data_IF_403163925160
#
_entry.id   IF_403163925160
#
_cell.length_a   1.000
_cell.length_b   1.000
_cell.length_c   1.000
_cell.angle_alpha   90.00
_cell.angle_beta   90.00
_cell.angle_gamma   90.00
#
_symmetry.space_group_name_H-M   'P 1'
#
loop_
_entity.id
_entity.type
_entity.pdbx_description
1 polymer ?
#
# COMPACT_ATOMS: atom_id res chain seq x y z
N UNK A 1 -17.46 2.70 16.17
CA UNK A 1 -18.17 1.48 15.44
C UNK A 1 -17.48 0.80 15.19
N UNK A 2 -17.68 -0.98 15.18
CA UNK A 2 -16.50 -2.21 14.54
C UNK A 2 -17.37 -2.83 13.92
N UNK A 3 -16.37 -2.78 12.52
CA UNK A 3 -16.96 -3.57 11.27
C UNK A 3 -16.49 -5.05 11.40
N UNK A 4 -16.80 -6.13 11.61
CA UNK A 4 -16.37 -7.34 11.29
C UNK A 4 -16.40 -7.68 9.47
N UNK A 5 -15.38 -8.88 9.16
CA UNK A 5 -15.46 -9.43 8.03
C UNK A 5 -15.97 -10.56 8.07
N UNK A 6 -16.27 -11.25 7.37
CA UNK A 6 -15.69 -12.89 6.95
C UNK A 6 -14.26 -13.10 7.06
N UNK A 7 -14.20 -14.32 7.51
CA UNK A 7 -12.90 -15.08 7.47
C UNK A 7 -12.25 -15.07 5.65
N UNK A 8 -10.72 -14.78 5.36
CA UNK A 8 -10.17 -15.11 4.17
C UNK A 8 -11.23 -14.08 2.69
N UNK A 9 -11.90 -12.98 3.56
CA UNK A 9 -12.77 -12.47 2.34
C UNK A 9 -11.81 -10.69 2.39
N UNK A 10 -10.55 -10.89 1.74
CA UNK A 10 -9.61 -9.36 1.48
C UNK A 10 -10.61 -8.84 0.44
N UNK A 11 -11.15 -9.23 -0.60
CA UNK A 11 -12.45 -7.83 -1.45
C UNK A 11 -13.23 -7.33 -0.40
N UNK A 12 -13.50 -7.60 0.58
CA UNK A 12 -14.51 -6.69 1.90
C UNK A 12 -13.75 -5.61 2.25
N UNK A 13 -12.39 -5.94 2.86
CA UNK A 13 -11.49 -4.62 2.75
C UNK A 13 -10.63 -3.58 2.12
N UNK A 14 -11.56 -2.57 1.98
CA UNK A 14 -11.04 -1.33 1.20
C UNK A 14 -9.26 -1.10 1.52
N UNK A 15 -9.19 -1.50 2.66
CA UNK A 15 -7.49 -1.32 2.36
C UNK A 15 -6.21 -2.35 1.68
N UNK A 16 -6.94 -3.52 0.87
CA UNK A 16 -6.44 -3.74 0.38
C UNK A 16 -6.20 -3.18 -1.56
N UNK A 17 -6.85 -2.57 -1.98
CA UNK A 17 -6.96 -1.57 -3.00
C UNK A 17 -6.12 -0.94 -2.45
N UNK A 18 -5.69 0.17 -1.55
CA UNK A 18 -5.00 0.93 -0.66
C UNK A 18 -3.43 0.38 -1.36
N UNK A 19 -3.32 -1.14 -0.54
CA UNK A 19 -1.90 -1.61 -0.73
C UNK A 19 -1.63 -1.93 -1.92
N UNK A 20 -2.30 -2.53 -2.89
CA UNK A 20 -2.45 -2.81 -4.08
C UNK A 20 -1.75 -1.49 -5.26
N UNK A 21 -2.19 0.07 -4.65
CA UNK A 21 -1.81 1.32 -5.18
C UNK A 21 -0.24 1.22 -5.12
N UNK A 22 0.00 1.01 -3.21
CA UNK A 22 1.27 1.51 -2.95
C UNK A 22 2.19 0.97 -3.13
N UNK A 23 2.12 -0.82 -2.97
CA UNK A 23 3.43 -1.82 -3.65
C UNK A 23 3.40 -1.39 -4.94
N UNK A 24 2.56 -0.77 -6.13
CA UNK A 24 2.77 -0.80 -7.45
C UNK A 24 3.76 0.29 -7.65
N UNK A 25 3.03 1.98 -7.02
CA UNK A 25 4.49 3.12 -6.64
C UNK A 25 5.51 3.05 -6.19
N UNK A 26 5.59 1.90 -4.97
CA UNK A 26 6.84 1.45 -4.37
C UNK A 26 7.77 1.11 -5.14
N UNK A 27 7.47 0.07 -5.94
CA UNK A 27 8.20 -0.88 -6.95
C UNK A 27 8.96 0.25 -8.06
N UNK A 28 8.00 0.76 -8.35
CA UNK A 28 8.79 2.41 -9.38
C UNK A 28 9.61 2.91 -8.74
N UNK A 29 9.58 3.72 -7.75
CA UNK A 29 10.42 4.35 -7.01
C UNK A 29 11.50 3.60 -6.14
N UNK A 30 11.32 2.40 -5.89
CA UNK A 30 12.75 1.91 -5.08
C UNK A 30 13.99 2.13 -6.11
N UNK A 31 14.24 1.82 -7.35
CA UNK A 31 15.38 2.57 -7.74
C UNK A 31 16.11 3.66 -8.01
N UNK A 32 15.10 4.67 -7.80
CA UNK A 32 15.32 6.21 -7.35
C UNK A 32 15.81 6.20 -5.31
N UNK A 33 15.71 5.81 -4.78
CA UNK A 33 16.15 5.40 -3.48
C UNK A 33 17.05 4.39 -2.87
N UNK A 34 18.19 4.80 -2.42
CA UNK A 34 19.33 4.05 -1.78
C UNK A 34 18.70 2.96 -0.19
N UNK A 35 17.35 3.93 -0.03
CA UNK A 35 16.42 2.79 1.10
C UNK A 35 15.04 3.05 0.66
N UNK A 36 14.74 1.45 1.15
CA UNK A 36 13.77 1.55 0.99
C UNK A 36 12.59 2.79 1.88
N UNK A 37 12.56 2.72 2.85
CA UNK A 37 12.31 3.70 3.59
C UNK A 37 11.50 5.22 2.77
N UNK A 38 12.88 5.48 2.58
CA UNK A 38 12.26 6.91 1.53
C UNK A 38 11.72 6.14 0.52
N UNK A 39 11.82 5.48 -0.22
CA UNK A 39 10.81 4.96 -1.44
C UNK A 39 9.31 4.56 -0.93
N UNK A 40 8.90 4.20 0.24
CA UNK A 40 7.55 4.16 1.20
C UNK A 40 7.46 5.44 1.29
N UNK A 41 7.78 6.20 2.26
CA UNK A 41 7.55 7.75 2.41
C UNK A 41 7.38 8.63 1.16
N UNK A 42 7.94 8.44 0.07
CA UNK A 42 8.42 9.28 -1.12
C UNK A 42 6.18 8.54 -2.13
N UNK A 43 6.28 7.35 -1.95
CA UNK A 43 5.00 6.63 -2.47
C UNK A 43 3.77 7.14 -1.68
N UNK A 44 3.88 7.40 -0.37
CA UNK A 44 2.71 7.52 0.53
C UNK A 44 2.50 9.25 0.27
N UNK A 45 3.55 9.97 0.32
CA UNK A 45 3.16 11.45 -0.19
C UNK A 45 2.41 11.66 -1.73
N UNK A 46 2.61 10.42 -2.57
CA UNK A 46 2.14 10.54 -4.20
C UNK A 46 0.60 10.42 -4.20
N UNK A 47 0.02 8.93 -3.33
CA UNK A 47 -1.07 8.66 -3.13
C UNK A 47 -2.53 9.56 -3.07
#
# INVERSE_FOLDING_TARGET
NLLFLPPYSPDFNPIEHYWSKLKKLIRKLIPEFNNISDAIDAALITI
#
